data_IF_870164884130
#
_entry.id   IF_870164884130
#
_cell.length_a   1.000
_cell.length_b   1.000
_cell.length_c   1.000
_cell.angle_alpha   90.00
_cell.angle_beta   90.00
_cell.angle_gamma   90.00
#
_symmetry.space_group_name_H-M   'P 1'
#
loop_
_entity.id
_entity.type
_entity.pdbx_description
1 polymer ?
#
# COMPACT_ATOMS: atom_id res chain seq x y z
N UNK A 1 8.89 1.09 -18.99
CA UNK A 1 9.11 1.53 -17.54
C UNK A 1 10.55 1.78 -17.28
N UNK A 2 10.84 2.46 -16.60
CA UNK A 2 12.16 2.78 -16.12
C UNK A 2 12.77 1.85 -15.61
N UNK A 3 14.31 1.45 -15.88
CA UNK A 3 15.10 0.32 -15.49
C UNK A 3 16.46 1.30 -14.21
N UNK A 4 16.35 2.48 -14.61
CA UNK A 4 16.84 3.63 -13.58
C UNK A 4 15.60 4.73 -13.26
N UNK A 5 16.06 4.97 -11.74
CA UNK A 5 15.56 6.21 -11.31
C UNK A 5 16.25 7.32 -10.85
N UNK A 6 16.10 8.48 -11.17
CA UNK A 6 17.10 9.82 -11.29
C UNK A 6 16.29 10.48 -9.86
N UNK A 7 16.66 9.94 -8.47
CA UNK A 7 16.36 10.80 -7.26
C UNK A 7 16.96 12.14 -7.26
N UNK A 8 16.13 13.39 -7.01
CA UNK A 8 16.77 14.88 -6.73
C UNK A 8 16.56 15.32 -5.38
N UNK A 9 17.37 15.25 -4.81
CA UNK A 9 16.69 16.04 -3.33
C UNK A 9 17.24 17.46 -2.99
N UNK A 10 15.93 18.28 -2.56
CA UNK A 10 16.23 19.97 -2.25
C UNK A 10 15.59 20.15 -0.59
N UNK A 11 16.01 21.05 -0.21
CA UNK A 11 15.79 21.34 0.76
C UNK A 11 14.41 22.02 0.49
N UNK A 12 13.22 22.04 1.65
CA UNK A 12 12.39 22.87 1.88
C UNK A 12 11.23 22.46 0.90
N UNK A 13 10.05 23.29 0.53
CA UNK A 13 9.03 22.71 -0.26
C UNK A 13 9.14 23.77 -1.31
N UNK A 14 9.16 22.46 -2.46
CA UNK A 14 9.39 23.73 -4.11
C UNK A 14 7.97 23.88 -4.37
N UNK A 15 6.70 23.74 -3.55
CA UNK A 15 5.33 24.17 -3.86
C UNK A 15 5.05 24.32 -5.24
N UNK A 16 4.61 25.21 -6.25
CA UNK A 16 4.27 25.53 -7.61
C UNK A 16 5.02 25.11 -8.05
N UNK A 17 6.55 25.36 -8.09
CA UNK A 17 7.42 25.31 -9.06
C UNK A 17 7.06 23.82 -9.89
N UNK A 18 6.69 22.48 -9.41
CA UNK A 18 6.90 21.25 -9.51
C UNK A 18 6.10 21.33 -10.65
N UNK A 19 4.58 21.97 -10.58
CA UNK A 19 3.46 22.17 -11.41
C UNK A 19 3.97 22.39 -13.19
N UNK A 20 5.31 22.59 -13.33
CA UNK A 20 5.99 22.78 -14.64
C UNK A 20 6.87 22.20 -14.95
N UNK A 21 7.02 21.11 -13.65
CA UNK A 21 7.36 19.42 -14.45
C UNK A 21 6.71 18.42 -14.52
N UNK A 22 5.30 18.24 -13.92
CA UNK A 22 4.65 17.18 -14.76
C UNK A 22 4.13 17.28 -15.78
N UNK A 23 4.45 17.88 -16.64
CA UNK A 23 3.91 17.59 -18.15
C UNK A 23 5.46 17.03 -18.82
N UNK A 24 6.24 16.96 -17.96
CA UNK A 24 7.74 16.05 -18.57
C UNK A 24 7.77 14.69 -19.06
N UNK A 25 7.75 14.00 -20.10
CA UNK A 25 7.37 12.87 -20.39
C UNK A 25 8.10 11.21 -19.37
N UNK A 26 9.25 12.42 -18.92
CA UNK A 26 10.18 11.33 -17.70
C UNK A 26 10.01 11.62 -16.14
N UNK A 27 9.02 12.66 -16.05
CA UNK A 27 8.47 12.79 -14.63
C UNK A 27 7.76 11.70 -13.69
N UNK A 28 8.11 11.32 -13.17
CA UNK A 28 7.68 9.67 -12.33
C UNK A 28 6.78 10.84 -11.27
N UNK A 29 7.29 11.37 -10.14
CA UNK A 29 6.16 12.18 -9.50
C UNK A 29 7.59 12.93 -8.47
N UNK A 30 6.77 13.18 -7.21
CA UNK A 30 7.21 14.13 -6.12
C UNK A 30 7.03 13.36 -4.72
N UNK A 31 7.89 13.67 -4.11
CA UNK A 31 7.72 13.20 -2.42
C UNK A 31 8.49 13.95 -1.55
N UNK A 32 7.59 14.34 -0.86
CA UNK A 32 7.71 15.96 0.75
C UNK A 32 8.09 14.54 1.90
N UNK A 33 9.18 14.87 2.55
CA UNK A 33 9.46 14.61 3.79
C UNK A 33 10.01 15.01 4.38
N UNK A 34 9.24 15.79 6.08
CA UNK A 34 9.81 16.76 7.09
C UNK A 34 10.52 18.07 5.51
N UNK A 35 11.59 18.74 5.84
CA UNK A 35 12.25 20.00 5.73
C UNK A 35 12.22 19.44 3.89
N UNK A 36 12.83 18.27 3.15
CA UNK A 36 12.97 18.17 2.17
C UNK A 36 12.05 17.73 1.11
N UNK A 37 12.36 18.00 -0.45
CA UNK A 37 11.57 17.38 -1.02
C UNK A 37 12.84 16.70 -2.33
N UNK A 38 11.88 15.48 -2.86
CA UNK A 38 12.70 14.60 -3.72
C UNK A 38 11.71 14.46 -5.06
N UNK A 39 12.20 15.00 -6.07
CA UNK A 39 11.82 14.50 -7.47
C UNK A 39 11.92 12.83 -8.57
N UNK A 40 11.81 12.12 -8.72
CA UNK A 40 11.87 11.27 -9.14
C UNK A 40 11.63 11.57 -10.72
N UNK A 41 12.62 11.05 -11.63
CA UNK A 41 12.68 10.85 -13.20
C UNK A 41 13.09 9.33 -13.79
N UNK A 42 12.72 9.40 -14.89
CA UNK A 42 13.00 8.30 -15.17
C UNK A 42 14.71 8.21 -16.38
N UNK A 43 14.45 9.48 -16.48
CA UNK A 43 15.68 9.96 -16.75
C UNK A 43 16.75 10.87 -16.33
N UNK A 44 17.68 11.52 -16.65
CA UNK A 44 18.66 12.55 -16.22
C UNK A 44 18.04 13.71 -16.78
N UNK A 45 17.94 14.24 -15.12
CA UNK A 45 17.09 15.81 -15.42
C UNK A 45 18.02 17.09 -14.89
N UNK A 46 18.92 16.64 -14.50
CA UNK A 46 19.71 17.90 -13.90
C UNK A 46 20.10 18.76 -14.67
N UNK A 47 20.36 19.00 -16.29
CA UNK A 47 20.53 20.10 -16.48
C UNK A 47 19.41 20.97 -16.44
N UNK A 48 17.88 20.10 -16.67
CA UNK A 48 16.83 20.94 -16.28
C UNK A 48 16.54 21.57 -15.37
N UNK A 49 16.44 20.72 -14.41
CA UNK A 49 16.49 21.04 -12.89
C UNK A 49 17.13 22.43 -12.37
N UNK A 50 18.60 22.77 -12.63
CA UNK A 50 19.21 23.42 -12.50
C UNK A 50 19.05 24.81 -13.40
N UNK A 51 18.42 24.84 -14.03
CA UNK A 51 17.99 25.92 -14.78
C UNK A 51 16.31 26.38 -14.26
N UNK A 52 15.41 25.73 -13.67
CA UNK A 52 13.76 25.75 -13.28
C UNK A 52 13.89 26.10 -11.79
N UNK A 53 14.74 25.15 -11.01
CA UNK A 53 14.56 25.06 -9.62
C UNK A 53 15.67 25.57 -8.62
N UNK A 54 15.62 25.57 -7.63
CA UNK A 54 16.79 25.96 -6.62
C UNK A 54 17.90 24.74 -6.24
N UNK A 55 18.93 24.94 -6.41
CA UNK A 55 19.97 24.08 -6.38
C UNK A 55 19.73 23.02 -5.59
N UNK A 56 19.68 21.66 -6.04
CA UNK A 56 19.39 19.88 -5.37
C UNK A 56 20.84 19.56 -4.14
N UNK A 57 20.35 19.36 -3.64
CA UNK A 57 21.61 19.17 -2.26
C UNK A 57 22.00 17.72 -2.69
N UNK A 58 21.43 16.86 -3.23
CA UNK A 58 22.25 15.41 -3.38
C UNK A 58 21.26 14.84 -4.63
N UNK A 59 21.81 13.91 -5.60
CA UNK A 59 21.78 13.46 -6.53
C UNK A 59 21.71 11.93 -6.84
N UNK A 60 21.03 11.08 -6.94
CA UNK A 60 20.81 9.63 -6.23
C UNK A 60 20.24 8.80 -8.15
N UNK A 61 21.19 8.15 -8.28
CA UNK A 61 20.45 6.94 -8.98
C UNK A 61 20.33 5.50 -8.48
N UNK A 62 18.86 5.27 -8.76
CA UNK A 62 18.24 3.92 -7.99
C UNK A 62 17.91 2.87 -9.14
N UNK A 63 17.96 2.07 -8.86
CA UNK A 63 17.49 0.90 -9.92
C UNK A 63 16.58 0.39 -9.34
N UNK A 64 14.90 0.02 -10.36
CA UNK A 64 13.49 0.09 -10.02
C UNK A 64 13.88 -1.02 -8.74
N UNK A 65 14.48 -2.78 -9.00
CA UNK A 65 14.75 -3.37 -8.46
C UNK A 65 15.14 -3.07 -7.49
N UNK A 66 15.97 -2.15 -6.87
CA UNK A 66 16.14 -1.72 -5.23
C UNK A 66 15.40 -0.98 -4.90
N UNK A 67 14.46 -0.91 -4.93
CA UNK A 67 13.20 0.09 -4.09
C UNK A 67 12.17 -1.06 -3.29
N UNK A 68 12.42 -2.19 -3.85
CA UNK A 68 11.87 -3.38 -3.42
C UNK A 68 12.45 -4.90 -3.23
N UNK A 69 12.77 -4.86 -2.10
CA UNK A 69 13.84 -5.92 -1.92
C UNK A 69 14.15 -6.96 -2.38
N UNK A 70 14.73 -5.95 -3.96
CA UNK A 70 16.02 -7.58 -5.18
C UNK A 70 15.16 -7.71 -5.89
N UNK A 71 13.91 -8.24 -5.87
CA UNK A 71 13.46 -9.38 -6.42
C UNK A 71 13.03 -9.10 -7.71
N UNK A 72 12.72 -9.16 -9.00
CA UNK A 72 12.60 -9.06 -10.03
C UNK A 72 11.08 -8.64 -10.23
N UNK A 73 10.35 -7.67 -10.74
CA UNK A 73 8.87 -8.02 -10.72
C UNK A 73 8.74 -9.26 -11.67
N UNK A 74 8.22 -9.71 -11.32
CA UNK A 74 7.70 -11.13 -12.29
C UNK A 74 6.26 -11.47 -11.36
N UNK A 75 5.27 -12.56 -11.93
CA UNK A 75 4.54 -13.45 -11.71
C UNK A 75 4.33 -13.85 -10.46
N UNK A 76 3.83 -13.61 -9.45
CA UNK A 76 3.73 -14.17 -8.54
C UNK A 76 2.43 -14.97 -7.86
N UNK A 77 2.24 -16.04 -7.02
CA UNK A 77 1.28 -16.46 -6.86
C UNK A 77 1.24 -16.98 -4.82
N UNK A 78 0.20 -16.31 -4.66
CA UNK A 78 -0.25 -16.42 -3.30
C UNK A 78 -1.56 -16.76 -2.70
N UNK A 79 -1.38 -18.39 -3.14
CA UNK A 79 -2.84 -19.20 -2.95
C UNK A 79 -3.86 -18.77 -4.33
N UNK A 80 -4.64 -18.70 -4.41
CA UNK A 80 -5.51 -18.58 -5.40
C UNK A 80 -5.85 -17.08 -6.32
N UNK A 81 -5.03 -16.02 -5.27
CA UNK A 81 -4.45 -14.58 -6.05
C UNK A 81 -3.23 -15.00 -6.99
N UNK A 82 -2.98 -14.33 -8.26
CA UNK A 82 -2.01 -14.06 -8.93
C UNK A 82 -1.79 -12.57 -9.17
N UNK A 83 -0.72 -12.44 -8.88
CA UNK A 83 0.05 -11.05 -8.59
C UNK A 83 0.97 -11.00 -9.82
N UNK A 84 0.35 -9.64 -11.08
CA UNK A 84 1.25 -10.02 -12.51
C UNK A 84 1.66 -8.45 -12.51
N UNK A 85 2.72 -7.65 -13.29
CA UNK A 85 2.96 -6.35 -13.83
C UNK A 85 1.98 -6.61 -15.03
N UNK A 86 2.06 -5.72 -15.76
CA UNK A 86 0.79 -5.13 -16.65
C UNK A 86 1.77 -5.31 -18.16
N UNK A 87 2.37 -5.77 -18.17
CA UNK A 87 3.66 -6.32 -19.35
C UNK A 87 4.24 -7.94 -19.78
N UNK A 88 4.05 -8.21 -18.35
CA UNK A 88 3.83 -10.32 -18.71
C UNK A 88 2.50 -10.42 -18.29
N UNK A 89 1.79 -11.22 -18.74
CA UNK A 89 0.63 -12.05 -18.76
C UNK A 89 0.54 -13.24 -18.24
N UNK A 90 0.15 -13.24 -17.44
CA UNK A 90 -0.03 -14.97 -16.90
C UNK A 90 -0.64 -15.87 -17.80
N UNK A 91 0.50 -17.19 -18.21
CA UNK A 91 0.08 -18.39 -18.76
C UNK A 91 -0.87 -18.86 -18.79
N UNK A 92 -1.35 -19.17 -17.41
CA UNK A 92 -2.86 -19.78 -17.04
C UNK A 92 -3.50 -18.58 -16.00
N UNK A 93 -4.85 -18.71 -16.25
CA UNK A 93 -5.71 -17.99 -15.43
C UNK A 93 -6.33 -18.80 -14.51
N UNK A 94 -5.60 -19.02 -13.51
CA UNK A 94 -5.93 -19.39 -12.42
C UNK A 94 -6.58 -18.40 -10.90
N UNK A 95 -7.73 -18.81 -10.58
CA UNK A 95 -8.18 -18.05 -9.45
C UNK A 95 -8.61 -16.28 -9.89
N UNK A 96 -7.87 -15.76 -8.81
CA UNK A 96 -8.06 -14.33 -9.52
C UNK A 96 -6.83 -13.34 -9.90
N UNK A 97 -6.92 -12.79 -10.99
CA UNK A 97 -5.64 -11.94 -11.11
C UNK A 97 -5.65 -10.41 -11.02
N UNK A 98 -4.73 -10.34 -10.03
CA UNK A 98 -4.33 -8.38 -10.13
C UNK A 98 -2.99 -8.23 -10.90
N UNK A 99 -3.37 -7.17 -11.69
CA UNK A 99 -2.69 -6.40 -12.58
C UNK A 99 -1.80 -5.19 -11.44
N UNK A 100 -0.97 -5.39 -11.52
CA UNK A 100 -0.17 -3.98 -10.51
C UNK A 100 1.26 -3.70 -10.80
N UNK A 101 1.30 -2.27 -11.26
CA UNK A 101 2.57 -2.15 -11.61
C UNK A 101 2.80 -1.10 -9.98
N UNK A 102 3.72 -1.81 -9.88
CA UNK A 102 4.52 -1.42 -8.50
C UNK A 102 5.14 0.48 -8.80
N UNK A 103 5.48 0.84 -9.45
CA UNK A 103 6.15 2.07 -9.72
C UNK A 103 6.79 2.62 -8.88
N UNK A 104 6.60 3.87 -8.02
CA UNK A 104 7.93 4.13 -7.07
C UNK A 104 6.88 3.82 -5.45
N UNK A 105 5.51 2.83 -5.54
CA UNK A 105 4.76 2.61 -4.24
C UNK A 105 5.54 1.48 -3.98
N UNK A 106 5.37 1.08 -2.68
CA UNK A 106 5.50 -0.04 -1.58
C UNK A 106 4.15 -1.03 -2.12
N UNK A 107 4.52 -2.23 -2.22
CA UNK A 107 3.49 -3.36 -1.68
C UNK A 107 2.98 -3.83 -3.52
N UNK A 108 4.19 -4.27 -4.13
CA UNK A 108 4.27 -4.86 -5.71
C UNK A 108 4.02 -6.26 -5.39
N UNK A 109 3.26 -6.94 -4.20
CA UNK A 109 3.38 -8.04 -3.88
C UNK A 109 4.65 -9.05 -3.39
N UNK A 110 5.61 -8.64 -3.59
CA UNK A 110 7.03 -9.25 -3.21
C UNK A 110 7.27 -9.30 -1.94
N UNK A 111 7.24 -8.43 -1.25
CA UNK A 111 7.48 -8.18 0.41
C UNK A 111 6.70 -9.54 1.10
N UNK A 112 7.06 -9.98 1.90
CA UNK A 112 6.82 -11.24 3.11
C UNK A 112 5.35 -10.15 3.87
N UNK A 113 5.49 -9.13 4.13
CA UNK A 113 4.17 -8.29 4.70
C UNK A 113 2.97 -8.22 4.09
N UNK A 114 3.50 -7.92 2.42
CA UNK A 114 1.99 -8.04 1.52
C UNK A 114 1.97 -9.11 1.31
N UNK A 115 2.35 -10.33 1.09
CA UNK A 115 1.85 -11.78 0.96
C UNK A 115 1.09 -12.52 2.67
N UNK A 116 1.80 -12.15 3.14
CA UNK A 116 1.33 -12.20 4.74
C UNK A 116 -0.30 -11.91 4.18
N UNK A 117 -0.55 -10.44 3.74
CA UNK A 117 -1.84 -9.70 4.06
C UNK A 117 -2.78 -10.54 2.97
N UNK A 118 -2.18 -10.63 1.92
CA UNK A 118 -3.00 -11.37 0.70
C UNK A 118 -3.32 -13.02 0.79
N UNK A 119 -2.40 -13.30 1.88
CA UNK A 119 -2.91 -14.74 2.33
C UNK A 119 -4.18 -14.61 2.79
N UNK A 120 -4.35 -13.62 4.49
CA UNK A 120 -4.74 -13.68 5.50
C UNK A 120 -6.53 -13.24 4.67
N UNK A 121 -6.40 -12.20 3.63
CA UNK A 121 -7.82 -11.63 3.12
C UNK A 121 -8.37 -12.98 2.13
N UNK A 122 -7.32 -13.66 1.51
CA UNK A 122 -7.65 -15.27 1.15
C UNK A 122 -8.99 -15.73 2.37
N UNK A 123 -8.30 -16.23 3.27
CA UNK A 123 -8.99 -16.88 4.31
C UNK A 123 -10.29 -15.87 4.92
N UNK A 124 -10.17 -14.79 5.05
CA UNK A 124 -11.31 -13.89 5.77
C UNK A 124 -12.31 -14.22 4.51
N UNK A 125 -12.33 -13.72 3.36
CA UNK A 125 -13.20 -14.15 2.17
C UNK A 125 -13.85 -14.92 1.78
N UNK A 126 -13.26 -16.33 2.03
CA UNK A 126 -13.78 -17.42 2.00
C UNK A 126 -14.85 -17.88 3.54
N UNK A 127 -14.37 -17.25 4.33
CA UNK A 127 -15.56 -17.20 5.20
C UNK A 127 -16.48 -15.94 5.50
N UNK A 128 -16.72 -14.91 5.06
CA UNK A 128 -17.10 -13.86 4.87
C UNK A 128 -16.75 -12.86 4.21
N UNK A 129 -17.69 -11.77 3.45
CA UNK A 129 -17.28 -11.05 2.44
C UNK A 129 -17.35 -9.93 3.17
N UNK A 130 -16.02 -8.65 3.40
CA UNK A 130 -16.85 -7.53 3.93
C UNK A 130 -16.89 -6.30 3.13
N UNK A 131 -18.21 -5.97 2.89
CA UNK A 131 -18.62 -5.57 1.75
C UNK A 131 -17.30 -3.75 1.54
N UNK A 132 -17.18 -3.13 2.78
CA UNK A 132 -16.63 -1.73 2.80
C UNK A 132 -15.17 -1.91 3.12
N UNK A 133 -14.36 -1.36 2.72
CA UNK A 133 -12.57 -1.95 3.30
C UNK A 133 -12.09 -0.64 3.54
N UNK A 134 -11.52 0.02 4.48
CA UNK A 134 -10.60 1.23 4.35
C UNK A 134 -9.05 0.53 4.94
N UNK A 135 -8.23 0.77 3.81
CA UNK A 135 -6.95 0.90 3.25
C UNK A 135 -6.28 1.69 3.65
N UNK A 136 -5.67 1.77 4.68
CA UNK A 136 -4.54 2.93 5.40
C UNK A 136 -3.08 2.25 5.17
N UNK A 137 -2.61 3.42 4.26
CA UNK A 137 -1.04 3.61 3.65
C UNK A 137 -1.48 2.38 2.32
N UNK A 138 -1.84 2.50 1.82
CA UNK A 138 -2.64 1.41 0.09
C UNK A 138 -1.68 1.43 -0.45
N UNK A 139 -0.47 2.41 -0.41
CA UNK A 139 0.92 1.88 -1.65
C UNK A 139 0.74 2.01 -2.68
N UNK A 140 0.39 0.92 -3.77
CA UNK A 140 0.06 0.42 -5.00
C UNK A 140 -1.01 0.12 -5.01
N UNK A 141 -2.34 0.30 -4.12
CA UNK A 141 -3.66 -0.08 -3.89
C UNK A 141 -3.65 -1.73 -3.95
N UNK A 142 -2.58 -2.61 -4.05
CA UNK A 142 -2.83 -4.09 -3.98
C UNK A 142 -3.93 -4.64 -3.04
N UNK A 143 -3.66 -4.16 -1.82
CA UNK A 143 -4.60 -5.15 -1.40
C UNK A 143 -6.34 -4.42 -1.43
N UNK A 144 -6.14 -3.53 -1.27
CA UNK A 144 -7.99 -2.62 -2.04
C UNK A 144 -8.28 -3.60 -3.22
N UNK A 145 -7.25 -3.73 -3.88
CA UNK A 145 -7.68 -4.07 -5.32
C UNK A 145 -7.77 -6.02 -5.41
N UNK A 146 -7.05 -6.37 -4.19
CA UNK A 146 -7.94 -8.00 -3.81
C UNK A 146 -8.99 -7.76 -2.96
N UNK A 147 -8.88 -7.24 -2.24
CA UNK A 147 -10.16 -7.09 -1.21
C UNK A 147 -11.78 -6.84 -2.78
N UNK A 148 -11.69 -6.03 -3.71
CA UNK A 148 -12.81 -5.59 -4.63
C UNK A 148 -13.07 -6.69 -5.65
N UNK A 149 -11.91 -7.19 -5.98
CA UNK A 149 -11.54 -8.55 -6.87
C UNK A 149 -12.25 -9.72 -6.05
N UNK A 150 -12.29 -9.90 -4.64
CA UNK A 150 -12.73 -10.61 -4.52
C UNK A 150 -14.10 -10.95 -3.89
N UNK A 151 -14.63 -9.46 -3.93
CA UNK A 151 -16.13 -9.25 -4.17
C UNK A 151 -16.77 -8.15 -2.76
N UNK A 152 -15.76 -7.84 -2.30
CA UNK A 152 -15.79 -6.39 -1.47
C UNK A 152 -16.47 -4.97 -2.60
N UNK A 153 -17.46 -4.59 -1.89
CA UNK A 153 -18.50 -3.40 -2.33
C UNK A 153 -17.95 -2.17 -3.21
N UNK A 154 -16.68 -1.52 -1.75
CA UNK A 154 -16.44 -0.26 -2.33
C UNK A 154 -14.85 -0.63 -1.26
N UNK A 155 -13.96 -0.20 -1.55
CA UNK A 155 -12.85 0.34 -0.79
C UNK A 155 -12.37 2.12 -0.78
N UNK A 156 -12.20 2.09 0.44
CA UNK A 156 -11.84 3.69 0.66
C UNK A 156 -9.93 3.47 1.17
N UNK A 157 -9.07 3.98 -0.04
CA UNK A 157 -7.58 3.59 -0.16
C UNK A 157 -6.91 5.27 0.23
N UNK A 158 -5.81 5.22 1.25
CA UNK A 158 -5.30 6.68 1.33
C UNK A 158 -4.13 6.02 1.49
N UNK A 159 -3.34 6.84 1.09
CA UNK A 159 -1.60 7.53 1.87
C UNK A 159 -1.42 8.15 1.69
N UNK A 160 -0.45 8.82 2.22
CA UNK A 160 -0.12 10.10 2.96
C UNK A 160 0.76 10.75 1.66
N UNK A 161 1.38 10.32 1.15
CA UNK A 161 2.25 9.82 -0.03
C UNK A 161 1.65 10.04 -1.84
N UNK A 162 1.82 11.41 -2.26
CA UNK A 162 1.52 11.47 -3.70
C UNK A 162 1.71 10.28 -4.66
N UNK A 163 3.16 9.86 -4.57
CA UNK A 163 3.57 8.42 -5.16
C UNK A 163 2.55 7.42 -5.18
N UNK A 164 2.14 6.96 -4.36
CA UNK A 164 1.48 5.42 -3.39
C UNK A 164 0.11 6.36 -4.53
N UNK A 165 -0.46 7.38 -4.03
CA UNK A 165 -1.87 7.56 -4.73
C UNK A 165 -2.30 7.30 -6.42
N UNK A 166 -0.92 8.43 -6.91
CA UNK A 166 -0.89 8.38 -8.22
C UNK A 166 -0.37 6.98 -9.11
N UNK A 167 0.16 5.98 -7.74
CA UNK A 167 0.62 4.66 -8.41
C UNK A 167 -0.69 3.87 -8.34
N UNK A 168 -1.28 4.05 -6.96
CA UNK A 168 -2.78 3.23 -6.89
C UNK A 168 -3.81 3.84 -7.48
N UNK A 169 -4.07 4.85 -8.28
CA UNK A 169 -4.57 5.22 -8.91
C UNK A 169 -4.29 4.52 -10.56
N UNK A 170 -3.62 4.18 -10.82
CA UNK A 170 -2.79 3.80 -12.03
C UNK A 170 -3.38 2.23 -11.87
N UNK A 171 -3.30 1.25 -10.64
CA UNK A 171 -2.91 0.24 -10.80
C UNK A 171 -4.70 0.01 -10.65
N UNK A 172 -5.71 0.76 -10.35
CA UNK A 172 -7.44 0.88 -10.01
C UNK A 172 -7.66 0.72 -11.53
N UNK A 173 -7.30 1.54 -12.25
CA UNK A 173 -7.27 1.75 -13.61
C UNK A 173 -7.12 0.49 -14.66
N UNK A 174 -5.98 -0.45 -14.01
CA UNK A 174 -5.22 -1.47 -14.38
C UNK A 174 -6.49 -3.00 -14.58
N UNK A 175 -6.80 -2.20 -13.21
CA UNK A 175 -7.95 -3.23 -12.88
C UNK A 175 -9.61 -3.09 -12.81
N UNK A 176 -9.95 -2.38 -13.48
CA UNK A 176 -11.09 -1.55 -13.69
C UNK A 176 -12.10 -1.30 -13.04
N UNK A 177 -11.35 -0.64 -12.01
CA UNK A 177 -12.24 -0.59 -10.25
C UNK A 177 -12.52 1.22 -10.22
N UNK A 178 -12.46 1.79 -11.20
CA UNK A 178 -12.54 3.08 -10.94
C UNK A 178 -13.76 3.64 -10.04
N UNK A 179 -14.97 2.77 -10.39
CA UNK A 179 -16.38 3.12 -8.92
C UNK A 179 -16.39 2.37 -8.01
N UNK A 180 -15.18 1.71 -7.89
CA UNK A 180 -15.42 1.07 -6.73
C UNK A 180 -14.17 1.24 -5.17
N UNK A 181 -13.28 1.83 -5.73
CA UNK A 181 -12.33 2.26 -5.06
C UNK A 181 -11.73 3.62 -5.24
N UNK A 182 -12.26 3.99 -4.13
CA UNK A 182 -11.52 5.49 -4.12
C UNK A 182 -10.82 6.21 -3.37
N UNK A 183 -10.06 7.39 -4.00
CA UNK A 183 -8.73 7.07 -3.47
C UNK A 183 -8.43 8.68 -2.73
N UNK A 184 -7.49 8.98 -1.51
CA UNK A 184 -7.30 10.00 -0.81
C UNK A 184 -6.27 10.09 -0.28
N UNK A 185 -5.43 11.12 -0.74
CA UNK A 185 -4.35 12.05 0.14
C UNK A 185 -4.60 12.32 1.76
N UNK A 186 -3.72 11.67 2.51
CA UNK A 186 -3.60 12.28 3.56
C UNK A 186 -3.51 11.20 4.82
N UNK A 187 -3.18 11.81 6.06
CA UNK A 187 -2.95 11.25 7.09
C UNK A 187 -3.84 10.17 7.61
N UNK A 188 -3.54 8.84 7.30
CA UNK A 188 -4.12 6.88 8.21
C UNK A 188 -5.19 7.77 9.61
N UNK A 189 -4.58 8.59 10.17
CA UNK A 189 -5.26 8.87 11.78
C UNK A 189 -6.41 10.08 11.60
N UNK A 190 -6.45 10.35 10.33
CA UNK A 190 -7.91 11.41 10.22
C UNK A 190 -9.18 10.69 9.42
N UNK A 191 -8.50 9.47 9.20
CA UNK A 191 -9.53 8.54 8.19
C UNK A 191 -10.50 7.42 8.91
N UNK A 192 -10.18 7.45 10.55
CA UNK A 192 -10.17 5.96 11.21
C UNK A 192 -11.71 6.27 11.58
N UNK A 193 -12.20 7.75 10.85
CA UNK A 193 -13.89 7.41 11.95
C UNK A 193 -14.95 7.16 9.81
N UNK A 194 -14.23 6.95 9.21
CA UNK A 194 -14.71 6.21 7.49
C UNK A 194 -15.29 4.83 8.38
N UNK A 195 -16.34 4.10 8.18
CA UNK A 195 -17.24 3.49 7.91
C UNK A 195 -16.98 2.11 7.53
N UNK A 196 -16.84 1.32 7.94
CA UNK A 196 -15.85 -0.04 7.32
C UNK A 196 -15.70 -1.47 7.89
N UNK A 197 -16.32 -2.25 7.39
CA UNK A 197 -16.42 -3.75 7.85
C UNK A 197 -15.02 -4.19 8.07
N UNK A 198 -13.93 -4.10 7.36
CA UNK A 198 -12.89 -4.34 7.24
C UNK A 198 -11.63 -3.11 7.18
N UNK A 199 -10.85 -3.16 8.11
CA UNK A 199 -9.73 -1.62 8.14
C UNK A 199 -8.23 -3.01 7.66
N UNK A 200 -7.78 -2.31 6.71
CA UNK A 200 -6.37 -2.74 6.44
C UNK A 200 -5.39 -1.81 6.92
N UNK A 201 -4.29 -2.11 7.29
CA UNK A 201 -2.68 -1.36 7.52
C UNK A 201 -1.61 -2.64 7.56
N UNK A 202 -1.02 -2.30 6.85
CA UNK A 202 0.17 -2.83 6.25
C UNK A 202 1.44 -1.72 6.26
N UNK A 203 1.49 -1.13 7.36
CA UNK A 203 2.23 0.10 7.82
C UNK A 203 3.24 -0.53 8.79
N UNK A 204 4.73 0.25 8.77
CA UNK A 204 5.47 0.26 10.03
C UNK A 204 5.05 0.33 11.37
N UNK A 205 5.70 -0.28 12.41
CA UNK A 205 4.84 -0.06 13.96
C UNK A 205 4.72 0.79 14.40
N UNK A 206 5.42 1.98 14.56
CA UNK A 206 5.08 3.12 15.43
C UNK A 206 3.99 4.15 14.29
N UNK A 207 3.08 3.34 13.28
CA UNK A 207 2.05 4.17 12.93
C UNK A 207 1.28 3.24 12.86
N UNK A 208 0.82 2.10 13.33
CA UNK A 208 -0.21 0.99 13.91
C UNK A 208 -0.27 1.21 15.40
N UNK A 209 1.12 1.78 15.93
CA UNK A 209 0.89 2.11 17.13
C UNK A 209 0.24 3.27 17.47
N UNK A 210 0.41 4.35 16.70
CA UNK A 210 -0.48 5.37 16.98
C UNK A 210 -1.83 5.02 16.51
N UNK A 211 -2.47 4.45 15.38
CA UNK A 211 -3.48 4.19 15.27
C UNK A 211 -4.25 3.45 16.53
N UNK A 212 -3.90 2.36 17.16
CA UNK A 212 -4.15 1.60 17.78
C UNK A 212 -4.59 2.27 19.49
N UNK A 213 -3.92 3.85 19.32
CA UNK A 213 -4.30 4.44 20.28
C UNK A 213 -5.25 5.06 21.00
N UNK A 214 -6.45 5.00 19.27
CA UNK A 214 -7.42 5.74 19.32
C UNK A 214 -8.61 4.81 19.64
N UNK A 215 -9.49 5.51 20.40
CA UNK A 215 -10.65 4.51 20.78
C UNK A 215 -11.37 4.03 19.29
N UNK A 216 -11.38 4.99 18.05
CA UNK A 216 -12.61 5.11 17.00
C UNK A 216 -11.69 4.20 16.25
N UNK A 217 -10.32 3.62 16.25
CA UNK A 217 -9.75 2.57 15.73
C UNK A 217 -10.64 1.32 15.79
N UNK A 218 -11.21 1.35 17.02
CA UNK A 218 -12.01 -0.23 17.31
C UNK A 218 -13.36 -0.38 16.98
N UNK A 219 -14.00 0.56 16.00
CA UNK A 219 -14.86 0.61 15.72
C UNK A 219 -15.42 -0.24 13.89
N UNK A 220 -14.43 -1.01 13.89
CA UNK A 220 -14.73 -2.26 13.09
C UNK A 220 -15.08 -3.16 13.17
N UNK A 221 -15.60 -4.33 12.38
CA UNK A 221 -15.46 -5.73 12.34
C UNK A 221 -14.02 -6.21 12.14
N UNK A 222 -13.38 -6.13 11.16
CA UNK A 222 -12.77 -6.91 11.26
C UNK A 222 -11.16 -6.12 10.87
N UNK A 223 -10.20 -6.45 11.36
CA UNK A 223 -8.85 -5.62 11.26
C UNK A 223 -7.94 -6.61 10.29
N UNK A 224 -6.76 -6.13 9.41
CA UNK A 224 -6.09 -6.97 9.13
C UNK A 224 -4.36 -5.88 8.98
N UNK A 225 -3.44 -6.36 9.55
CA UNK A 225 -2.20 -5.51 10.07
C UNK A 225 -1.24 -5.85 9.91
N UNK A 226 -0.57 -5.62 9.03
CA UNK A 226 1.03 -6.27 8.99
C UNK A 226 2.36 -4.89 8.59
N UNK A 227 2.96 -5.26 8.60
CA UNK A 227 4.24 -4.25 8.65
C UNK A 227 4.92 -4.57 9.42
N UNK A 228 4.96 -5.25 10.59
CA UNK A 228 5.76 -5.48 12.24
C UNK A 228 6.61 -6.73 11.61
N UNK A 229 7.69 -6.40 12.46
CA UNK A 229 8.80 -6.89 12.35
C UNK A 229 9.52 -7.64 13.51
N UNK A 230 9.56 -8.33 13.45
CA UNK A 230 10.22 -9.27 15.28
C UNK A 230 9.19 -9.03 16.25
N UNK A 231 9.77 -8.79 17.17
CA UNK A 231 9.21 -8.35 18.67
C UNK A 231 8.27 -6.96 18.71
N UNK A 232 8.26 -6.19 17.50
CA UNK A 232 7.26 -5.45 17.20
C UNK A 232 5.77 -6.07 16.81
N UNK A 233 5.57 -7.31 16.10
CA UNK A 233 4.56 -7.84 16.16
C UNK A 233 3.98 -8.64 17.34
N UNK A 234 4.95 -9.20 18.15
CA UNK A 234 4.20 -9.56 19.34
C UNK A 234 3.70 -8.05 20.39
N UNK A 235 4.65 -7.15 19.73
CA UNK A 235 4.13 -6.13 20.79
C UNK A 235 2.38 -5.64 20.64
N UNK A 236 2.02 -5.43 19.20
CA UNK A 236 0.76 -5.10 18.57
C UNK A 236 -0.19 -6.47 19.02
N UNK A 237 0.43 -7.49 19.06
CA UNK A 237 -0.55 -8.44 19.21
C UNK A 237 -0.98 -8.34 20.76
N UNK A 238 -0.16 -8.70 21.52
CA UNK A 238 -0.56 -8.78 22.68
C UNK A 238 -1.05 -7.06 23.10
N UNK A 239 -1.13 -6.19 22.60
CA UNK A 239 -1.93 -4.99 22.88
C UNK A 239 -3.65 -5.13 22.09
N UNK A 240 -3.23 -5.43 20.93
CA UNK A 240 -4.30 -5.57 20.65
C UNK A 240 -5.95 -6.97 21.07
N UNK A 241 -5.09 -8.21 21.65
CA UNK A 241 -6.13 -9.35 22.02
C UNK A 241 -6.37 -8.45 23.13
N UNK A 242 -6.16 -7.73 23.90
CA UNK A 242 -7.18 -7.49 25.24
C UNK A 242 -8.15 -6.66 24.69
N UNK A 243 -8.79 -6.25 23.60
CA UNK A 243 -9.80 -5.42 22.79
C UNK A 243 -10.15 -6.36 21.65
N UNK A 244 -9.71 -6.69 21.03
CA UNK A 244 -9.52 -7.95 19.84
C UNK A 244 -9.32 -9.48 20.15
N UNK A 245 -10.57 -10.21 18.81
CA UNK A 245 -10.05 -11.89 19.02
C UNK A 245 -8.98 -11.97 17.33
N UNK A 246 -7.93 -12.70 17.69
CA UNK A 246 -6.93 -12.98 17.00
C UNK A 246 -7.70 -14.35 16.06
N UNK A 247 -7.99 -13.80 14.89
CA UNK A 247 -8.31 -14.62 13.95
C UNK A 247 -7.34 -15.77 13.42
N UNK A 248 -6.36 -15.14 12.86
CA UNK A 248 -4.83 -15.87 12.16
C UNK A 248 -3.60 -15.18 12.14
N UNK A 249 -2.52 -15.47 12.05
CA UNK A 249 -1.50 -14.92 11.82
C UNK A 249 -1.27 -15.36 10.47
N UNK A 250 -0.18 -14.85 9.56
CA UNK A 250 0.78 -15.46 8.80
C UNK A 250 1.78 -14.68 9.51
N UNK A 251 3.21 -15.41 9.02
CA UNK A 251 4.63 -15.34 9.33
C UNK A 251 5.70 -16.01 8.17
N UNK A 252 5.93 -14.80 7.62
CA UNK A 252 6.83 -15.03 6.34
C UNK A 252 8.68 -14.75 6.67
N UNK A 253 9.52 -15.56 7.24
CA UNK A 253 10.50 -14.76 7.57
C UNK A 253 10.70 -14.04 9.30
N UNK A 254 11.07 -12.58 9.23
CA UNK A 254 10.50 -12.16 10.44
C UNK A 254 9.38 -10.90 10.68
N UNK A 255 8.53 -11.18 9.17
CA UNK A 255 7.51 -10.20 9.02
C UNK A 255 6.39 -10.99 9.90
N UNK A 256 5.67 -10.42 10.54
CA UNK A 256 4.36 -10.60 10.98
C UNK A 256 3.31 -10.40 10.41
N UNK A 257 1.99 -10.97 9.93
CA UNK A 257 0.30 -10.42 9.31
C UNK A 257 -0.56 -11.04 10.34
N UNK A 258 -1.49 -9.82 10.75
CA UNK A 258 -2.47 -10.71 11.93
C UNK A 258 -3.62 -10.11 11.40
N UNK A 259 -4.77 -11.15 11.74
CA UNK A 259 -6.05 -10.87 11.29
C UNK A 259 -6.90 -11.26 12.48
N UNK A 260 -7.28 -9.93 12.96
CA UNK A 260 -8.73 -9.74 13.93
C UNK A 260 -9.68 -9.69 13.77
N UNK A 261 -10.54 -10.04 14.92
CA UNK A 261 -11.91 -9.53 14.90
C UNK A 261 -12.68 -8.98 16.12
N UNK A 262 -13.68 -7.78 16.09
CA UNK A 262 -14.13 -7.42 17.48
C UNK A 262 -15.00 -8.36 17.43
N UNK A 263 -15.35 -8.12 19.22
CA UNK A 263 -16.07 -9.24 19.76
C UNK A 263 -17.17 -9.11 19.11
N UNK A 264 -17.95 -7.92 19.46
CA UNK A 264 -19.33 -7.19 18.95
C UNK A 264 -19.67 -7.16 18.17
N UNK A 265 -18.65 -6.70 17.08
CA UNK A 265 -19.32 -5.92 16.01
C UNK A 265 -18.96 -6.77 14.91
N UNK A 266 -18.58 -7.98 14.64
CA UNK A 266 -18.19 -8.73 13.95
C UNK A 266 -19.83 -9.71 13.93
N UNK A 267 -20.27 -10.01 12.46
CA UNK A 267 -21.47 -11.18 12.78
C UNK A 267 -20.44 -12.75 12.96
N UNK A 268 -21.37 -13.35 13.84
CA UNK A 268 -21.17 -14.86 14.38
C UNK A 268 -20.79 -14.89 12.65
N UNK A 269 -19.46 -16.08 12.78
CA UNK A 269 -19.50 -16.44 11.58
C UNK A 269 -20.07 -17.89 11.08
N UNK A 270 -20.66 -17.83 9.79
CA UNK A 270 -21.14 -19.00 9.62
C UNK A 270 -20.36 -20.58 9.87
N UNK A 271 -20.76 -20.82 10.48
CA UNK A 271 -20.21 -22.39 10.65
C UNK A 271 -21.03 -23.28 9.84
#
# INVERSE_FOLDING_TARGET
MYDLVYVYEFEGNLGAKISTLKGDEDYIGFWREADYSYLFFGKDKKALLQRVLPPFRSETVLRHEDWEAGNPLDILHVGQITVHPPWKTPLEKKGLSLSIDPGMAFGSGNHASTKGCLTLLEKLFQRCIPAKVLDLGTGTGILSIACLKMGARVAFSLDYNNLAIDTAKKNRGLNGLENQMHLWMGDARDFLYIGADLLIANLFFQAIDQLTDQEVFFSKPYYLLSGLLGHEGYRVREKLQKRLTLLDTHQENFWFSYLFRHPQLASPENS
#
